data_IF_216796051125
#
_entry.id   IF_216796051125
#
_cell.length_a   1.000
_cell.length_b   1.000
_cell.length_c   1.000
_cell.angle_alpha   90.00
_cell.angle_beta   90.00
_cell.angle_gamma   90.00
#
_symmetry.space_group_name_H-M   'P 1'
#
loop_
_entity.id
_entity.type
_entity.pdbx_description
1 polymer ?
#
# COMPACT_ATOMS: atom_id res chain seq x y z
N UNK A 1 2.37 -15.54 -15.98
CA UNK A 1 1.56 -15.40 -14.99
C UNK A 1 1.96 -15.82 -13.37
N UNK A 2 2.02 -14.73 -12.02
CA UNK A 2 2.61 -15.54 -10.65
C UNK A 2 1.47 -16.19 -10.16
N UNK A 3 0.94 -16.83 -11.11
CA UNK A 3 -0.35 -17.89 -9.96
C UNK A 3 -1.28 -17.11 -9.12
N UNK A 4 -1.24 -16.30 -9.53
CA UNK A 4 -2.94 -15.11 -8.75
C UNK A 4 -3.84 -15.21 -9.73
N UNK A 5 -4.98 -15.54 -9.22
CA UNK A 5 -6.14 -15.74 -10.43
C UNK A 5 -6.44 -14.42 -10.38
N UNK A 6 -6.65 -13.62 -11.32
CA UNK A 6 -7.45 -12.72 -11.92
C UNK A 6 -8.64 -12.35 -10.73
N UNK A 7 -9.74 -12.62 -10.32
CA UNK A 7 -10.32 -12.45 -9.34
C UNK A 7 -10.23 -11.96 -7.89
N UNK A 8 -9.08 -12.83 -7.94
CA UNK A 8 -8.25 -12.28 -6.89
C UNK A 8 -7.51 -10.96 -6.42
N UNK A 9 -7.56 -10.57 -8.16
CA UNK A 9 -6.46 -9.65 -8.03
C UNK A 9 -7.82 -7.77 -8.24
N UNK A 10 -7.51 -7.10 -7.02
CA UNK A 10 -8.44 -5.90 -6.88
C UNK A 10 -7.52 -4.63 -7.25
N UNK A 11 -7.68 -4.08 -7.94
CA UNK A 11 -6.97 -2.76 -8.62
C UNK A 11 -7.34 -1.67 -8.09
N UNK A 12 -7.11 -0.52 -7.57
CA UNK A 12 -7.11 0.80 -7.17
C UNK A 12 -6.02 1.80 -7.95
N UNK A 13 -6.89 2.71 -9.28
CA UNK A 13 -6.12 3.60 -9.96
C UNK A 13 -6.45 5.09 -9.90
N UNK A 14 -7.13 5.74 -9.05
CA UNK A 14 -7.69 6.91 -8.78
C UNK A 14 -6.64 7.75 -7.90
N UNK A 15 -5.98 7.10 -6.49
CA UNK A 15 -5.32 8.02 -6.23
C UNK A 15 -4.06 8.36 -6.68
N UNK A 16 -3.48 9.49 -6.30
CA UNK A 16 -2.62 10.16 -6.57
C UNK A 16 -1.41 10.10 -5.43
N UNK A 17 -1.67 10.23 -3.79
CA UNK A 17 -1.02 10.40 -3.02
C UNK A 17 -1.14 9.09 -2.01
N UNK A 18 -0.21 8.14 -1.00
CA UNK A 18 -0.02 7.47 -0.54
C UNK A 18 -1.18 6.88 0.67
N UNK A 19 -1.85 8.25 1.17
CA UNK A 19 -2.95 8.04 2.07
C UNK A 19 -4.25 7.91 1.34
N UNK A 20 -4.14 8.20 0.02
CA UNK A 20 -5.34 7.68 -0.97
C UNK A 20 -5.20 6.47 -1.43
N UNK A 21 -3.93 5.87 -0.91
CA UNK A 21 -4.13 4.46 -1.84
C UNK A 21 -4.55 4.09 -0.59
N UNK A 22 -4.30 3.68 0.69
CA UNK A 22 -4.43 3.15 1.84
C UNK A 22 -6.11 3.42 2.36
N UNK A 23 -6.75 4.67 2.28
CA UNK A 23 -8.25 4.41 2.21
C UNK A 23 -8.97 3.82 1.06
N UNK A 24 -8.82 3.60 -0.12
CA UNK A 24 -9.44 3.28 -0.98
C UNK A 24 -9.06 1.85 -0.72
N UNK A 25 -7.79 0.83 -0.57
CA UNK A 25 -7.40 -0.06 -0.38
C UNK A 25 -8.08 -0.39 1.13
N UNK A 26 -8.61 0.22 1.99
CA UNK A 26 -9.36 -0.05 3.11
C UNK A 26 -11.30 -0.30 2.07
N UNK A 27 -11.33 0.75 1.80
CA UNK A 27 -12.89 0.45 1.29
C UNK A 27 -13.14 -0.93 0.19
N UNK A 28 -12.40 -1.26 -0.62
CA UNK A 28 -12.27 -1.90 -1.45
C UNK A 28 -12.05 -3.43 -0.58
N UNK A 29 -10.76 -3.63 0.66
CA UNK A 29 -11.31 -4.43 1.40
C UNK A 29 -11.93 -5.12 2.40
N UNK A 30 -12.98 -3.48 2.93
CA UNK A 30 -14.16 -3.83 3.28
C UNK A 30 -15.17 -4.67 3.00
N UNK A 31 -15.16 -4.32 1.27
CA UNK A 31 -16.19 -5.20 0.21
C UNK A 31 -15.90 -6.07 0.29
N UNK A 32 -15.14 -6.58 0.00
CA UNK A 32 -14.32 -8.20 0.42
C UNK A 32 -14.13 -9.04 1.59
N UNK A 33 -14.51 -8.50 2.33
CA UNK A 33 -14.29 -9.26 3.74
C UNK A 33 -12.70 -9.75 3.91
N UNK A 34 -11.89 -8.53 3.56
CA UNK A 34 -10.71 -8.60 4.01
C UNK A 34 -10.47 -7.89 5.38
N UNK A 35 -9.69 -8.14 6.29
CA UNK A 35 -9.50 -7.64 7.43
C UNK A 35 -7.92 -7.14 7.91
N UNK A 36 -7.20 -7.85 7.36
CA UNK A 36 -5.82 -7.54 7.18
C UNK A 36 -5.10 -7.77 6.03
N UNK A 37 -3.70 -6.74 6.38
CA UNK A 37 -3.13 -6.28 5.37
C UNK A 37 -1.74 -6.56 5.53
N UNK A 38 -0.85 -7.01 4.69
CA UNK A 38 0.30 -7.03 4.10
C UNK A 38 0.84 -5.76 3.08
N UNK A 39 1.96 -4.45 3.82
CA UNK A 39 1.88 -3.35 2.57
C UNK A 39 3.39 -4.12 1.80
N UNK A 40 3.30 -3.69 0.96
CA UNK A 40 5.14 -4.09 0.37
C UNK A 40 5.11 -2.57 -0.42
N UNK A 41 6.20 -1.72 -0.21
CA UNK A 41 6.57 -0.86 -1.19
C UNK A 41 8.28 -0.76 -0.18
N UNK A 42 8.31 0.30 -0.54
CA UNK A 42 10.42 0.29 -0.12
C UNK A 42 10.24 1.21 1.15
N UNK A 43 11.72 0.91 1.82
CA UNK A 43 11.88 1.19 3.30
C UNK A 43 11.54 2.34 3.78
N UNK A 44 11.50 3.54 2.61
CA UNK A 44 11.11 4.86 3.35
C UNK A 44 9.95 4.88 3.13
N UNK A 45 9.08 4.45 2.65
CA UNK A 45 7.72 5.01 2.06
C UNK A 45 6.68 3.93 2.68
N UNK A 46 7.82 2.60 3.37
CA UNK A 46 6.98 1.91 4.28
C UNK A 46 6.91 2.40 5.36
N UNK A 47 7.31 3.21 6.12
CA UNK A 47 7.43 4.02 7.71
C UNK A 47 6.23 4.75 7.80
N UNK A 48 6.26 5.54 6.07
CA UNK A 48 4.71 6.96 6.18
C UNK A 48 3.76 5.66 5.66
N UNK A 49 3.62 4.77 5.11
CA UNK A 49 2.25 3.93 4.80
C UNK A 49 2.24 3.15 5.85
N UNK A 50 2.59 2.57 6.99
CA UNK A 50 2.73 1.98 8.28
C UNK A 50 1.89 3.02 9.49
N UNK A 51 2.22 4.37 9.29
CA UNK A 51 2.07 5.42 9.96
C UNK A 51 0.24 5.43 10.03
N UNK A 52 0.45 5.96 8.33
CA UNK A 52 -0.87 6.20 8.07
C UNK A 52 -2.38 4.96 8.45
N UNK A 53 -1.43 4.21 8.16
CA UNK A 53 -2.18 2.53 8.09
C UNK A 53 -2.99 2.46 9.52
N UNK A 54 -1.94 2.83 11.11
CA UNK A 54 -2.64 3.07 11.95
C UNK A 54 -3.27 4.13 12.25
N UNK A 55 -2.66 5.07 11.36
CA UNK A 55 -3.85 6.83 11.40
C UNK A 55 -5.72 6.78 11.21
N UNK A 56 -5.09 5.34 10.30
CA UNK A 56 -7.09 5.10 9.69
C UNK A 56 -7.06 3.56 9.84
N UNK A 57 -7.14 3.17 11.45
CA UNK A 57 -7.02 1.90 12.19
C UNK A 57 -6.96 0.94 11.01
N UNK A 58 -6.29 0.26 9.96
CA UNK A 58 -5.98 -0.46 9.26
C UNK A 58 -4.83 -1.87 10.09
N UNK A 59 -5.39 -2.98 9.85
CA UNK A 59 -4.49 -4.01 10.78
C UNK A 59 -3.43 -3.95 9.61
N UNK A 60 -2.33 -3.72 9.52
CA UNK A 60 -1.15 -3.77 8.35
C UNK A 60 0.26 -4.49 8.62
N UNK A 61 0.46 -5.28 7.88
CA UNK A 61 1.98 -5.57 8.51
C UNK A 61 3.18 -5.21 7.04
N UNK A 62 3.79 -5.04 7.67
CA UNK A 62 5.22 -4.48 7.28
C UNK A 62 5.98 -5.60 6.27
N UNK A 63 6.45 -5.49 4.86
CA UNK A 63 7.01 -6.03 4.08
C UNK A 63 7.64 -5.35 3.01
N UNK A 64 8.55 -4.59 3.46
CA UNK A 64 9.84 -3.77 2.38
C UNK A 64 10.28 -4.23 1.57
N UNK A 65 10.26 -4.04 0.24
CA UNK A 65 11.35 -4.62 -0.61
C UNK A 65 12.57 -3.80 0.01
N UNK A 66 13.72 -5.02 -1.01
CA UNK A 66 15.34 -4.66 -0.04
C UNK A 66 15.88 -3.21 -1.15
N UNK A 67 15.01 -2.87 -2.23
CA UNK A 67 15.62 -1.91 -3.12
C UNK A 67 14.41 -1.26 -2.97
N UNK A 68 14.65 0.16 -3.36
CA UNK A 68 13.65 1.40 -3.58
C UNK A 68 13.83 1.53 -5.41
N UNK A 69 12.58 1.63 -5.90
CA UNK A 69 12.33 1.91 -7.30
C UNK A 69 12.52 3.29 -7.60
N UNK A 70 12.71 4.33 -6.43
CA UNK A 70 13.02 5.69 -6.62
C UNK A 70 14.58 5.72 -6.03
N UNK A 71 15.83 6.11 -7.08
CA UNK A 71 16.82 5.83 -6.91
C UNK A 71 17.47 7.27 -6.73
N UNK A 72 16.58 8.29 -6.23
CA UNK A 72 17.45 9.37 -6.62
C UNK A 72 16.33 10.21 -5.24
N UNK A 73 17.11 11.32 -4.35
CA UNK A 73 16.21 11.80 -3.44
C UNK A 73 14.82 12.90 -3.50
N UNK A 74 15.46 13.66 -5.31
CA UNK A 74 14.14 14.20 -5.62
C UNK A 74 13.02 13.54 -6.11
N UNK A 75 12.92 11.99 -5.84
CA UNK A 75 11.62 11.74 -6.68
C UNK A 75 11.22 10.71 -5.19
N UNK A 76 11.67 10.68 -4.09
CA UNK A 76 11.78 10.06 -2.71
C UNK A 76 10.84 11.02 -1.59
N UNK A 77 10.78 11.87 -2.35
CA UNK A 77 9.80 13.31 -1.05
C UNK A 77 8.82 14.04 -2.11
N UNK A 78 7.64 13.56 -3.15
CA UNK A 78 6.37 14.04 -3.48
C UNK A 78 5.27 13.95 -2.08
N UNK A 79 5.45 15.19 -1.50
CA UNK A 79 4.74 15.45 -0.58
C UNK A 79 3.28 15.09 -1.40
#
# INVERSE_FOLDING_TARGET
KQGVKEEDILIETKSLFTEENLKNAKEVGIENGIRTYTIVSDPLHMKRAMRIAKHINIEAYASPTPTSAYKTLDTEIPF
#
